data_IF_302937805421
#
_entry.id   IF_302937805421
#
_cell.length_a   1.000
_cell.length_b   1.000
_cell.length_c   1.000
_cell.angle_alpha   90.00
_cell.angle_beta   90.00
_cell.angle_gamma   90.00
#
_symmetry.space_group_name_H-M   'P 1'
#
loop_
_entity.id
_entity.type
_entity.pdbx_description
1 polymer ?
#
# COMPACT_ATOMS: atom_id res chain seq x y z
N UNK A 1 20.42 23.23 -29.41
CA UNK A 1 19.08 21.46 -28.94
C UNK A 1 19.85 20.69 -28.94
N UNK A 2 20.40 20.50 -27.58
CA UNK A 2 21.17 19.35 -27.13
C UNK A 2 20.45 18.58 -25.90
N UNK A 3 19.41 17.49 -26.13
CA UNK A 3 19.00 16.63 -25.15
C UNK A 3 20.17 15.53 -24.61
N UNK A 4 21.31 16.28 -23.69
CA UNK A 4 22.24 15.71 -23.36
C UNK A 4 21.15 14.57 -22.27
N UNK A 5 21.76 12.87 -22.41
CA UNK A 5 20.73 12.10 -21.77
C UNK A 5 21.41 12.23 -20.28
N UNK A 6 20.32 11.80 -19.35
CA UNK A 6 21.04 11.63 -18.10
C UNK A 6 21.61 10.70 -17.81
N UNK A 7 22.43 10.44 -16.82
CA UNK A 7 22.96 9.41 -16.21
C UNK A 7 22.90 8.44 -14.94
N UNK A 8 21.00 8.77 -14.82
CA UNK A 8 20.47 7.81 -13.54
C UNK A 8 20.18 6.28 -13.86
N UNK A 9 20.50 6.11 -14.96
CA UNK A 9 20.51 5.19 -15.42
C UNK A 9 18.73 4.58 -16.27
N UNK A 10 17.58 3.62 -15.66
CA UNK A 10 16.52 3.36 -15.47
C UNK A 10 15.58 4.07 -14.77
N UNK A 11 16.07 5.18 -13.91
CA UNK A 11 15.03 5.67 -12.73
C UNK A 11 15.04 7.33 -13.65
N UNK A 12 13.22 7.07 -13.57
CA UNK A 12 12.84 8.77 -13.82
C UNK A 12 13.16 9.87 -12.71
N UNK A 13 13.28 10.97 -13.64
CA UNK A 13 13.64 12.11 -12.28
C UNK A 13 12.59 12.26 -10.86
N UNK A 14 11.69 11.71 -11.03
CA UNK A 14 10.86 11.46 -10.27
C UNK A 14 10.88 10.53 -9.07
N UNK A 15 11.35 9.43 -9.20
CA UNK A 15 12.06 8.35 -8.51
C UNK A 15 13.52 8.71 -8.27
N UNK A 16 14.28 9.83 -8.43
CA UNK A 16 15.05 10.55 -8.17
C UNK A 16 15.28 11.53 -7.03
N UNK A 17 13.87 12.29 -7.36
CA UNK A 17 13.05 13.22 -6.43
C UNK A 17 12.99 12.90 -4.82
N UNK A 18 12.22 11.57 -5.83
CA UNK A 18 11.56 10.88 -4.27
C UNK A 18 12.85 10.16 -3.09
N UNK A 19 13.68 9.50 -3.66
CA UNK A 19 15.22 9.21 -3.01
C UNK A 19 15.62 10.31 -2.56
N UNK A 20 15.99 12.05 -3.27
CA UNK A 20 16.72 12.84 -2.21
C UNK A 20 15.86 13.44 -1.50
N UNK A 21 14.31 13.12 -1.17
CA UNK A 21 13.55 13.97 -0.48
C UNK A 21 13.21 12.50 0.77
N UNK A 22 13.76 11.60 0.42
CA UNK A 22 13.73 10.27 1.54
C UNK A 22 15.15 10.52 2.45
N UNK A 23 16.14 10.87 1.69
CA UNK A 23 17.93 11.08 2.43
C UNK A 23 17.97 13.01 2.85
N UNK A 24 16.64 13.66 3.06
CA UNK A 24 16.57 14.65 3.68
C UNK A 24 16.33 14.58 4.96
N UNK A 25 16.77 14.87 5.90
CA UNK A 25 16.17 15.05 7.41
C UNK A 25 14.75 15.56 7.47
N UNK A 26 14.74 16.84 6.63
CA UNK A 26 13.74 17.24 6.55
C UNK A 26 12.67 16.95 5.50
N UNK A 27 12.63 15.96 5.21
CA UNK A 27 11.60 15.71 4.30
C UNK A 27 11.59 16.78 2.95
N UNK A 28 12.44 17.49 2.80
CA UNK A 28 12.21 18.71 1.73
C UNK A 28 12.17 18.16 0.08
N UNK A 29 11.23 18.30 -0.09
CA UNK A 29 10.84 18.43 -1.76
C UNK A 29 11.99 18.94 -2.42
N UNK A 30 12.89 18.50 -3.07
CA UNK A 30 14.14 18.70 -3.88
C UNK A 30 13.96 19.74 -4.84
N UNK A 31 14.30 20.61 -5.24
CA UNK A 31 14.53 21.41 -6.57
C UNK A 31 15.06 20.84 -7.82
N UNK A 32 13.92 21.28 -9.26
CA UNK A 32 14.72 20.65 -10.40
C UNK A 32 15.71 20.78 -10.52
N UNK A 33 16.79 22.23 -10.48
CA UNK A 33 18.29 21.82 -10.54
C UNK A 33 18.91 20.95 -9.52
N UNK A 34 18.52 20.95 -8.64
CA UNK A 34 18.72 20.00 -7.23
C UNK A 34 19.19 18.51 -7.56
N UNK A 35 17.79 18.30 -9.04
CA UNK A 35 17.54 17.05 -9.56
C UNK A 35 18.51 16.81 -10.83
N UNK A 36 18.37 18.05 -11.71
CA UNK A 36 19.62 18.02 -12.89
C UNK A 36 20.80 17.74 -12.44
N UNK A 37 20.96 18.01 -11.41
CA UNK A 37 22.62 18.25 -10.89
C UNK A 37 22.95 16.72 -10.31
N UNK A 38 22.13 15.82 -9.48
CA UNK A 38 22.23 14.64 -9.29
C UNK A 38 22.30 13.88 -10.63
N UNK A 39 21.61 13.92 -11.68
CA UNK A 39 21.37 13.14 -12.66
C UNK A 39 22.36 13.28 -14.11
N UNK A 40 22.98 14.43 -13.74
CA UNK A 40 23.56 15.06 -14.76
C UNK A 40 24.97 14.58 -14.50
N UNK A 41 26.00 13.90 -14.11
CA UNK A 41 26.99 13.34 -13.68
C UNK A 41 27.41 12.21 -14.03
N UNK A 42 28.89 12.10 -14.74
CA UNK A 42 29.29 10.47 -15.24
C UNK A 42 29.22 10.00 -13.92
N UNK A 43 30.07 8.47 -13.68
CA UNK A 43 30.14 8.12 -12.64
C UNK A 43 31.50 8.36 -12.03
N UNK A 44 32.68 8.92 -12.52
CA UNK A 44 33.48 9.60 -11.78
C UNK A 44 33.32 11.23 -11.22
N UNK A 45 32.07 11.38 -10.85
CA UNK A 45 31.38 12.12 -9.95
C UNK A 45 31.68 14.33 -10.95
N UNK A 46 32.10 13.59 -12.08
CA UNK A 46 31.96 15.00 -13.10
C UNK A 46 31.00 15.02 -13.85
N UNK A 47 31.06 16.47 -14.22
CA UNK A 47 29.56 16.99 -14.38
C UNK A 47 29.03 17.29 -15.94
N UNK A 48 28.51 16.76 -16.68
CA UNK A 48 28.09 16.35 -18.11
C UNK A 48 28.38 18.05 -18.65
N UNK A 49 28.31 18.59 -17.79
CA UNK A 49 28.00 19.99 -18.31
C UNK A 49 28.72 21.38 -17.19
N UNK A 50 29.83 21.44 -16.98
CA UNK A 50 30.28 22.25 -15.97
C UNK A 50 30.13 23.61 -15.59
N UNK A 51 29.88 24.35 -17.11
CA UNK A 51 29.11 25.61 -17.21
C UNK A 51 27.82 25.42 -16.87
N UNK A 52 26.71 24.67 -17.52
CA UNK A 52 25.63 24.83 -16.78
C UNK A 52 25.50 24.31 -15.16
N UNK A 53 26.45 23.12 -14.43
CA UNK A 53 25.77 22.69 -13.19
C UNK A 53 26.60 24.00 -12.66
N UNK A 54 27.39 24.47 -12.77
CA UNK A 54 27.91 25.78 -11.85
C UNK A 54 27.20 26.52 -11.81
N UNK A 55 26.60 27.31 -13.21
CA UNK A 55 25.09 28.08 -12.93
C UNK A 55 24.13 27.96 -11.99
N UNK A 56 23.74 26.84 -12.02
CA UNK A 56 22.81 25.90 -11.27
C UNK A 56 22.98 26.11 -9.99
N UNK A 57 24.33 25.79 -9.93
CA UNK A 57 24.98 25.76 -8.25
C UNK A 57 24.81 26.98 -7.99
N UNK A 58 25.83 27.89 -8.36
CA UNK A 58 25.45 29.26 -7.94
C UNK A 58 24.03 29.94 -7.85
N UNK A 59 23.05 29.42 -8.82
CA UNK A 59 21.51 29.89 -8.94
C UNK A 59 21.00 29.48 -7.64
N UNK A 60 21.24 28.37 -7.38
CA UNK A 60 20.44 27.71 -6.01
C UNK A 60 20.65 28.39 -5.21
N UNK A 61 22.19 28.54 -4.69
CA UNK A 61 22.56 29.41 -3.65
C UNK A 61 21.87 31.03 -3.32
N UNK A 62 22.10 32.22 -4.75
CA UNK A 62 20.92 32.82 -4.48
C UNK A 62 19.94 32.74 -4.22
N UNK A 63 19.21 31.97 -4.45
CA UNK A 63 17.96 31.12 -4.29
C UNK A 63 17.58 31.28 -3.46
N UNK A 64 18.28 30.04 -2.95
CA UNK A 64 18.11 29.88 -1.03
C UNK A 64 18.61 31.14 0.16
N UNK A 65 19.25 32.13 -0.35
CA UNK A 65 19.42 33.04 0.48
C UNK A 65 18.52 34.00 0.41
N UNK A 66 17.40 33.95 -0.61
CA UNK A 66 16.42 34.55 -1.09
C UNK A 66 15.11 34.60 -1.21
N UNK A 67 15.02 33.38 -0.93
CA UNK A 67 13.06 33.23 -1.09
C UNK A 67 12.48 32.38 0.11
N UNK A 68 11.32 33.60 0.53
CA UNK A 68 10.66 33.38 0.98
C UNK A 68 9.42 32.87 0.79
N UNK A 69 9.47 31.68 0.14
CA UNK A 69 8.83 30.90 -0.61
C UNK A 69 8.47 29.74 0.53
N UNK A 70 7.61 29.58 1.19
CA UNK A 70 7.14 28.79 2.53
C UNK A 70 6.85 27.38 1.85
N UNK A 71 8.32 26.35 1.17
CA UNK A 71 7.79 25.23 1.02
C UNK A 71 7.43 24.96 -0.68
N UNK A 72 7.01 25.82 -1.19
CA UNK A 72 6.63 26.18 -2.31
C UNK A 72 7.60 25.96 -3.40
N UNK A 73 7.88 24.84 -4.35
CA UNK A 73 8.39 24.96 -5.63
C UNK A 73 7.90 26.27 -6.36
N UNK A 74 8.94 27.29 -6.91
CA UNK A 74 8.47 28.16 -7.96
C UNK A 74 8.41 27.38 -9.31
N UNK A 75 7.91 26.78 -10.14
CA UNK A 75 8.14 26.15 -11.41
C UNK A 75 8.35 27.12 -12.72
N UNK A 76 8.06 28.73 -12.06
CA UNK A 76 8.34 29.55 -13.39
C UNK A 76 9.18 30.63 -12.83
N UNK A 77 10.28 30.58 -13.76
CA UNK A 77 11.46 31.61 -12.71
C UNK A 77 12.20 30.60 -12.41
N UNK A 78 12.16 29.53 -11.78
CA UNK A 78 13.32 28.80 -11.17
C UNK A 78 14.72 28.63 -11.55
N UNK A 79 15.59 28.37 -10.98
CA UNK A 79 16.92 28.14 -11.35
C UNK A 79 17.27 27.58 -12.26
N UNK A 80 16.39 25.86 -12.86
CA UNK A 80 16.63 25.57 -14.15
C UNK A 80 15.81 26.20 -15.06
N UNK A 81 14.85 26.68 -15.19
CA UNK A 81 14.51 27.14 -16.13
C UNK A 81 14.80 28.82 -16.69
N UNK A 82 15.91 29.31 -15.71
CA UNK A 82 16.30 30.41 -16.40
C UNK A 82 18.31 29.77 -17.26
N UNK A 83 18.32 28.99 -16.37
CA UNK A 83 19.37 28.41 -17.40
C UNK A 83 19.74 27.53 -18.30
N UNK A 84 19.05 26.77 -18.26
CA UNK A 84 18.42 25.75 -19.64
C UNK A 84 17.39 25.70 -20.30
N UNK A 85 16.62 27.09 -19.63
CA UNK A 85 14.91 27.79 -20.49
C UNK A 85 13.87 27.40 -20.05
N UNK A 86 13.26 27.98 -20.72
CA UNK A 86 11.73 27.60 -20.47
C UNK A 86 11.57 26.35 -20.79
N UNK A 87 9.88 26.10 -20.59
CA UNK A 87 9.74 24.34 -20.28
C UNK A 87 9.04 24.25 -22.03
N UNK A 88 8.76 23.31 -22.26
CA UNK A 88 8.10 23.47 -23.81
C UNK A 88 5.96 23.29 -23.22
N UNK A 89 5.68 23.81 -24.54
CA UNK A 89 4.07 23.87 -23.89
C UNK A 89 3.50 21.77 -24.28
N UNK A 90 3.10 21.55 -22.99
CA UNK A 90 2.74 20.42 -22.80
C UNK A 90 3.32 19.39 -21.77
N UNK A 91 4.73 19.78 -21.54
CA UNK A 91 5.59 19.36 -20.42
C UNK A 91 6.25 19.90 -19.85
N UNK A 92 6.85 19.32 -18.20
CA UNK A 92 7.40 19.94 -17.39
C UNK A 92 8.68 19.10 -17.64
N UNK A 93 10.31 19.84 -17.26
CA UNK A 93 11.23 19.12 -17.46
C UNK A 93 11.18 18.59 -16.20
N UNK A 94 11.97 17.15 -15.80
CA UNK A 94 12.30 16.87 -14.24
C UNK A 94 11.54 16.90 -13.55
N UNK A 95 9.97 16.46 -13.97
CA UNK A 95 9.07 15.99 -13.00
C UNK A 95 8.19 14.68 -13.34
N UNK A 96 8.75 13.70 -14.65
CA UNK A 96 8.48 12.87 -14.55
C UNK A 96 7.36 13.01 -15.55
N UNK A 97 6.86 11.78 -16.12
CA UNK A 97 5.51 11.82 -16.61
C UNK A 97 4.05 11.88 -15.74
N UNK A 98 3.36 13.25 -16.04
CA UNK A 98 2.27 13.38 -15.98
C UNK A 98 1.98 14.97 -15.55
N UNK A 99 2.42 16.06 -14.99
CA UNK A 99 2.39 17.25 -14.89
C UNK A 99 2.56 17.79 -16.04
N UNK A 100 1.12 18.68 -16.62
CA UNK A 100 1.70 19.86 -17.59
C UNK A 100 1.74 20.95 -17.27
N UNK A 101 2.72 21.72 -17.64
CA UNK A 101 2.63 23.42 -17.14
C UNK A 101 1.47 23.91 -17.01
N UNK A 102 0.22 23.63 -17.78
CA UNK A 102 -1.12 24.37 -16.93
C UNK A 102 -1.93 23.35 -15.95
N UNK A 103 -1.30 22.67 -15.44
CA UNK A 103 -1.31 21.81 -14.11
C UNK A 103 -0.72 22.24 -12.65
N UNK A 104 0.58 22.84 -13.09
CA UNK A 104 1.49 23.47 -12.44
C UNK A 104 1.02 24.55 -11.95
N UNK A 105 1.09 25.48 -13.43
CA UNK A 105 0.80 27.11 -12.70
C UNK A 105 -0.76 27.24 -12.65
N UNK A 106 -2.03 26.91 -13.21
CA UNK A 106 -2.61 27.53 -12.28
C UNK A 106 -3.51 27.08 -11.24
N UNK A 107 -3.40 27.85 -10.28
CA UNK A 107 -4.08 27.25 -9.19
C UNK A 107 -5.52 26.70 -8.84
N UNK A 108 -6.33 26.61 -9.78
CA UNK A 108 -7.19 25.99 -10.36
C UNK A 108 -7.45 24.49 -10.46
N UNK A 109 -6.49 24.08 -11.12
CA UNK A 109 -5.89 22.74 -11.46
C UNK A 109 -5.31 22.37 -10.45
N UNK A 110 -4.71 22.83 -9.89
CA UNK A 110 -4.17 22.38 -8.34
C UNK A 110 -5.47 21.93 -7.27
N UNK A 111 -6.28 22.40 -7.33
CA UNK A 111 -7.51 21.84 -6.78
C UNK A 111 -8.16 20.83 -7.30
N UNK A 112 -8.21 20.42 -8.30
CA UNK A 112 -8.94 18.96 -8.96
C UNK A 112 -7.48 17.79 -8.48
N UNK A 113 -6.60 18.31 -8.27
CA UNK A 113 -5.26 17.29 -7.92
C UNK A 113 -4.93 17.54 -6.11
N UNK A 114 -5.96 18.24 -5.44
CA UNK A 114 -5.82 18.28 -4.28
C UNK A 114 -7.32 17.19 -3.39
N UNK A 115 -7.99 17.20 -4.61
CA UNK A 115 -9.23 15.98 -4.52
C UNK A 115 -8.45 14.49 -4.56
N UNK A 116 -7.06 14.50 -5.44
CA UNK A 116 -6.44 13.19 -5.24
C UNK A 116 -4.75 13.34 -4.60
N UNK A 117 -4.75 13.97 -4.06
CA UNK A 117 -3.84 14.22 -2.57
C UNK A 117 -4.88 13.55 -1.62
N UNK A 118 -3.96 12.00 -1.90
CA UNK A 118 -4.46 11.38 -0.37
C UNK A 118 -4.29 12.11 0.47
N UNK A 119 -4.85 12.72 1.29
CA UNK A 119 -4.57 13.72 2.26
C UNK A 119 -3.94 12.64 3.67
N UNK A 120 -2.55 13.22 4.17
CA UNK A 120 -1.73 12.38 5.03
C UNK A 120 -2.37 11.52 5.42
N UNK A 121 -2.53 10.18 5.44
CA UNK A 121 -3.38 8.91 6.23
C UNK A 121 -2.85 9.64 7.53
N UNK A 122 -3.89 9.80 8.03
CA UNK A 122 -3.16 10.08 9.88
C UNK A 122 -3.21 8.64 10.33
N UNK A 123 -1.61 8.39 10.57
CA UNK A 123 -1.23 7.38 11.04
C UNK A 123 -2.04 6.61 11.68
N UNK A 124 -2.99 7.02 13.09
CA UNK A 124 -3.82 6.77 13.44
C UNK A 124 -5.13 6.46 13.82
N UNK A 125 -5.64 7.00 12.28
CA UNK A 125 -6.75 6.80 11.15
C UNK A 125 -6.54 5.37 10.61
N UNK A 126 -5.29 4.76 10.07
CA UNK A 126 -5.07 3.66 9.25
C UNK A 126 -4.59 2.69 10.19
N UNK A 127 -3.97 3.50 11.61
CA UNK A 127 -3.82 1.56 12.41
C UNK A 127 -5.16 1.67 13.34
N UNK A 128 -6.10 2.65 13.45
CA UNK A 128 -7.43 1.98 14.20
C UNK A 128 -8.08 1.44 13.22
N UNK A 129 -8.40 1.36 11.47
CA UNK A 129 -8.81 0.56 10.89
C UNK A 129 -8.33 -0.74 10.75
N UNK A 130 -6.58 -0.68 10.35
CA UNK A 130 -5.98 -2.38 10.41
C UNK A 130 -6.67 -2.91 11.48
N UNK A 131 -6.61 -2.49 13.21
CA UNK A 131 -7.50 -2.79 14.41
C UNK A 131 -8.50 -3.58 13.87
N UNK A 132 -9.67 -2.46 13.51
CA UNK A 132 -10.35 -2.99 13.67
C UNK A 132 -10.88 -4.34 12.38
N UNK A 133 -10.29 -4.40 11.45
CA UNK A 133 -10.03 -4.67 10.36
C UNK A 133 -10.08 -6.34 10.81
N UNK A 134 -8.20 -6.42 11.25
CA UNK A 134 -7.75 -7.90 12.40
C UNK A 134 -8.68 -8.18 12.94
N UNK A 135 -9.42 -7.25 14.35
CA UNK A 135 -10.15 -8.05 15.47
C UNK A 135 -11.70 -8.67 14.34
N UNK A 136 -12.45 -8.10 13.34
CA UNK A 136 -13.43 -8.91 12.68
C UNK A 136 -12.95 -10.13 11.77
N UNK A 137 -11.58 -10.50 11.15
CA UNK A 137 -10.91 -10.99 10.89
C UNK A 137 -11.07 -12.52 11.96
N UNK A 138 -10.40 -12.00 13.26
CA UNK A 138 -10.23 -13.05 14.14
C UNK A 138 -11.51 -13.21 14.73
N UNK A 139 -12.46 -13.15 14.34
CA UNK A 139 -14.24 -13.09 15.12
C UNK A 139 -14.95 -13.73 13.70
N UNK A 140 -14.70 -13.72 12.54
CA UNK A 140 -14.52 -14.59 11.54
C UNK A 140 -14.11 -16.14 11.46
N UNK A 141 -12.76 -15.89 11.98
CA UNK A 141 -11.89 -17.34 12.11
C UNK A 141 -12.56 -18.19 12.93
N UNK A 142 -13.10 -17.72 14.20
CA UNK A 142 -13.80 -17.96 15.36
C UNK A 142 -14.92 -18.63 14.72
N UNK A 143 -15.77 -18.09 14.52
CA UNK A 143 -17.36 -18.14 13.67
C UNK A 143 -17.09 -19.67 12.53
N UNK A 144 -16.16 -19.65 11.56
CA UNK A 144 -15.83 -20.62 11.28
C UNK A 144 -15.53 -22.18 12.03
N UNK A 145 -15.00 -21.87 12.66
CA UNK A 145 -14.18 -23.50 13.41
C UNK A 145 -15.33 -23.82 14.22
N UNK A 146 -16.08 -22.97 14.90
CA UNK A 146 -17.75 -23.17 15.48
C UNK A 146 -18.09 -24.26 14.52
N UNK A 147 -18.69 -23.36 13.82
CA UNK A 147 -19.17 -23.83 12.24
C UNK A 147 -18.79 -25.67 12.27
N UNK A 148 -17.55 -25.79 11.88
CA UNK A 148 -16.84 -27.34 11.68
C UNK A 148 -17.11 -27.76 12.87
N UNK A 149 -17.07 -27.36 13.59
CA UNK A 149 -17.64 -28.07 15.20
C UNK A 149 -18.72 -28.68 15.00
N UNK A 150 -19.78 -27.88 14.70
CA UNK A 150 -21.55 -28.34 14.38
C UNK A 150 -21.10 -29.21 13.42
N UNK A 151 -20.85 -29.10 11.88
CA UNK A 151 -20.80 -29.65 11.25
C UNK A 151 -19.89 -31.16 11.59
N UNK A 152 -18.83 -31.22 12.21
CA UNK A 152 -18.25 -32.44 12.63
C UNK A 152 -19.72 -33.48 13.31
N UNK A 153 -20.03 -32.64 14.50
CA UNK A 153 -21.10 -33.09 15.67
C UNK A 153 -22.04 -34.20 14.67
N UNK A 154 -22.66 -32.83 13.64
CA UNK A 154 -23.90 -33.92 12.99
C UNK A 154 -23.77 -34.80 12.22
N UNK A 155 -22.26 -34.93 11.23
CA UNK A 155 -21.68 -35.62 10.65
C UNK A 155 -21.83 -36.97 11.34
N UNK A 156 -21.69 -36.94 12.41
CA UNK A 156 -20.89 -38.16 13.90
C UNK A 156 -22.38 -38.78 13.71
N UNK A 157 -23.49 -37.90 14.21
CA UNK A 157 -24.88 -38.53 14.54
C UNK A 157 -25.64 -38.64 13.28
N UNK A 158 -25.43 -38.32 11.98
CA UNK A 158 -25.51 -39.05 10.72
C UNK A 158 -25.34 -40.32 10.44
N UNK A 159 -24.07 -40.25 10.94
CA UNK A 159 -23.26 -41.72 10.43
C UNK A 159 -23.63 -42.85 11.59
N UNK A 160 -23.92 -42.63 13.03
CA UNK A 160 -25.04 -43.15 13.95
C UNK A 160 -26.35 -43.64 13.40
N UNK A 161 -27.01 -42.36 12.87
CA UNK A 161 -28.30 -43.05 12.69
C UNK A 161 -28.42 -43.98 10.99
N UNK A 162 -27.36 -43.82 10.53
CA UNK A 162 -27.20 -44.41 9.20
C UNK A 162 -26.71 -45.75 9.30
N UNK A 163 -26.13 -46.38 10.52
CA UNK A 163 -25.75 -47.26 10.96
C UNK A 163 -26.94 -48.03 11.41
N UNK A 164 -27.75 -47.85 12.75
CA UNK A 164 -29.43 -48.05 13.35
C UNK A 164 -30.58 -47.91 11.95
N UNK A 165 -30.29 -47.51 11.07
CA UNK A 165 -31.26 -47.75 9.95
C UNK A 165 -31.07 -48.56 9.02
N UNK A 166 -29.25 -48.93 8.76
CA UNK A 166 -29.26 -50.26 7.92
C UNK A 166 -28.94 -51.56 8.88
N UNK A 167 -29.36 -51.97 10.07
CA UNK A 167 -29.19 -52.86 11.10
C UNK A 167 -30.46 -53.09 10.85
N UNK A 168 -32.27 -52.32 10.48
CA UNK A 168 -33.39 -52.28 10.59
C UNK A 168 -33.60 -52.89 9.35
N UNK A 169 -33.08 -52.18 7.93
CA UNK A 169 -33.77 -52.66 6.83
C UNK A 169 -32.97 -54.12 5.91
N UNK A 170 -31.81 -54.76 6.92
CA UNK A 170 -31.08 -55.97 6.91
C UNK A 170 -31.75 -56.96 8.06
N UNK A 171 -33.03 -56.79 8.55
CA UNK A 171 -33.70 -57.77 9.31
C UNK A 171 -32.62 -58.51 9.83
N UNK A 172 -31.59 -58.41 10.82
CA UNK A 172 -30.97 -59.32 11.57
C UNK A 172 -31.54 -59.44 12.68
N UNK A 173 -32.45 -60.38 13.19
CA UNK A 173 -32.91 -60.44 14.54
C UNK A 173 -32.53 -60.69 16.30
N UNK A 174 -31.07 -61.05 15.64
CA UNK A 174 -30.59 -60.87 16.83
C UNK A 174 -29.91 -60.42 17.63
N UNK A 175 -29.68 -58.90 16.65
CA UNK A 175 -28.81 -57.88 17.19
C UNK A 175 -29.36 -56.83 17.45
N UNK A 176 -30.99 -57.08 16.92
CA UNK A 176 -32.24 -55.56 17.20
C UNK A 176 -32.62 -56.23 19.06
N UNK A 177 -32.58 -57.62 18.97
CA UNK A 177 -32.91 -57.82 21.08
C UNK A 177 -31.76 -57.05 21.82
N UNK A 178 -30.30 -57.54 21.16
CA UNK A 178 -29.00 -57.00 22.16
C UNK A 178 -29.18 -55.23 22.37
N UNK A 179 -29.77 -54.74 21.21
CA UNK A 179 -29.49 -52.94 21.24
C UNK A 179 -30.64 -52.74 22.09
N UNK A 180 -31.85 -53.42 22.50
CA UNK A 180 -33.05 -53.06 23.15
C UNK A 180 -32.50 -53.46 24.42
N UNK A 181 -32.27 -54.86 24.84
CA UNK A 181 -31.73 -54.93 26.11
C UNK A 181 -30.59 -54.17 26.71
N UNK A 182 -29.33 -53.82 25.90
CA UNK A 182 -28.66 -52.93 26.14
C UNK A 182 -28.89 -51.43 26.53
N UNK A 183 -30.11 -50.85 26.26
CA UNK A 183 -30.40 -49.87 26.20
C UNK A 183 -31.16 -49.82 27.50
N UNK A 184 -31.65 -50.86 27.82
CA UNK A 184 -32.90 -50.77 28.45
C UNK A 184 -32.42 -51.37 30.24
N UNK A 185 -31.09 -51.76 29.81
CA UNK A 185 -29.82 -52.06 31.52
C UNK A 185 -29.18 -51.07 31.69
N UNK A 186 -28.91 -49.89 30.87
CA UNK A 186 -28.31 -48.89 31.32
C UNK A 186 -29.32 -48.23 31.90
N UNK A 187 -30.46 -47.66 31.56
CA UNK A 187 -31.26 -46.93 32.13
C UNK A 187 -31.94 -47.38 33.39
N UNK A 188 -32.32 -48.74 33.66
CA UNK A 188 -32.70 -49.52 35.17
C UNK A 188 -31.16 -49.65 35.72
N UNK A 189 -30.19 -49.40 35.64
CA UNK A 189 -29.28 -49.27 36.69
C UNK A 189 -28.71 -47.98 37.64
N UNK A 190 -29.63 -47.31 36.75
CA UNK A 190 -29.14 -45.90 37.85
C UNK A 190 -30.60 -45.92 38.69
N UNK A 191 -31.29 -46.08 38.67
CA UNK A 191 -32.61 -46.58 39.76
C UNK A 191 -32.50 -46.98 40.95
N UNK A 192 -31.51 -48.17 40.81
CA UNK A 192 -31.59 -48.64 42.55
C UNK A 192 -29.73 -48.33 43.36
N UNK A 193 -29.03 -47.22 42.56
CA UNK A 193 -28.18 -46.23 43.51
C UNK A 193 -28.36 -45.57 44.28
N UNK A 194 -29.17 -45.11 44.48
CA UNK A 194 -30.03 -43.77 45.35
C UNK A 194 -30.57 -44.29 47.01
#
# INVERSE_FOLDING_TARGET
>A
MLMKTHTAGTKSFARVAEEMRKDDPQKKEPQRAEVYLKTHVYKDGTFMDGKTANDLKKKLIETSEGSTSQGKVAWQGDPYSEIIGKDKRGYVRGVGLGPTPKDIFNSSCLRRFEDLRMTNFDETIVEENIRQMKEHMERLEIQVQDQNKIILDQNKSIVELKYMMQCLANNQPMQVLFCFLSFFCLNNMFIYLA
#
